data_IF_510128475079
#
_entry.id   IF_510128475079
#
_cell.length_a   1.000
_cell.length_b   1.000
_cell.length_c   1.000
_cell.angle_alpha   90.00
_cell.angle_beta   90.00
_cell.angle_gamma   90.00
#
_symmetry.space_group_name_H-M   'P 1'
#
loop_
_entity.id
_entity.type
_entity.pdbx_description
1 polymer ?
#
# COMPACT_ATOMS: atom_id res chain seq x y z
N UNK A 1 32.05 -24.25 -27.24
CA UNK A 1 31.03 -23.42 -27.98
C UNK A 1 30.16 -23.96 -28.34
N UNK A 2 29.26 -23.17 -27.58
CA UNK A 2 27.37 -23.75 -26.96
C UNK A 2 26.65 -22.64 -27.49
N UNK A 3 25.80 -22.89 -28.76
CA UNK A 3 25.16 -22.02 -29.74
C UNK A 3 24.34 -20.88 -29.15
N UNK A 4 24.23 -19.59 -29.61
CA UNK A 4 23.07 -18.62 -29.43
C UNK A 4 21.71 -19.03 -29.50
N UNK A 5 21.04 -18.72 -28.17
CA UNK A 5 20.02 -19.06 -27.82
C UNK A 5 19.28 -17.46 -28.33
N UNK A 6 18.13 -17.88 -29.29
CA UNK A 6 17.48 -16.58 -29.70
C UNK A 6 16.56 -16.47 -28.79
N UNK A 7 16.32 -15.01 -28.55
CA UNK A 7 15.41 -14.70 -27.79
C UNK A 7 14.11 -14.37 -29.07
N UNK A 8 13.30 -15.10 -29.01
CA UNK A 8 12.00 -14.52 -29.16
C UNK A 8 11.09 -13.62 -28.54
N UNK A 9 10.92 -12.29 -28.56
CA UNK A 9 9.97 -11.55 -28.22
C UNK A 9 8.76 -12.21 -28.54
N UNK A 10 8.19 -12.92 -27.62
CA UNK A 10 6.79 -12.66 -27.61
C UNK A 10 5.73 -11.73 -27.39
N UNK A 11 5.44 -10.79 -28.04
CA UNK A 11 4.99 -9.72 -27.68
C UNK A 11 2.96 -10.25 -27.11
N UNK A 12 2.99 -9.97 -26.31
CA UNK A 12 1.63 -10.49 -25.25
C UNK A 12 1.01 -9.18 -25.40
N UNK A 13 0.04 -9.19 -26.00
CA UNK A 13 -1.36 -8.01 -26.23
C UNK A 13 -1.74 -7.85 -25.13
N UNK A 14 -2.03 -8.19 -23.96
CA UNK A 14 -2.70 -7.75 -22.75
C UNK A 14 -1.03 -6.85 -22.13
N UNK A 15 -0.69 -5.89 -22.04
CA UNK A 15 0.14 -4.85 -21.19
C UNK A 15 -0.68 -4.96 -19.89
N UNK A 16 -0.22 -5.88 -19.21
CA UNK A 16 -1.02 -5.61 -17.97
C UNK A 16 -0.35 -3.82 -17.14
N UNK A 17 -1.43 -3.04 -17.51
CA UNK A 17 -0.83 -1.70 -16.70
C UNK A 17 -0.47 -1.70 -15.30
N UNK A 18 0.84 -1.90 -14.93
CA UNK A 18 1.66 -2.19 -13.80
C UNK A 18 1.72 -0.89 -13.02
N UNK A 19 0.06 -0.42 -13.10
CA UNK A 19 0.38 0.94 -11.71
C UNK A 19 1.13 0.42 -10.35
N UNK A 20 2.29 0.96 -10.24
CA UNK A 20 3.42 0.69 -9.66
C UNK A 20 2.71 2.15 -8.35
N UNK A 21 1.97 1.20 -7.23
CA UNK A 21 1.64 1.79 -5.61
C UNK A 21 2.95 2.25 -5.41
N UNK A 22 3.42 3.24 -4.99
CA UNK A 22 4.55 3.55 -4.01
C UNK A 22 3.54 3.38 -2.43
N UNK A 23 4.17 2.61 -1.81
CA UNK A 23 3.50 2.17 -0.51
C UNK A 23 5.07 2.58 0.52
N UNK A 24 4.45 2.94 1.89
CA UNK A 24 5.20 2.93 2.93
C UNK A 24 4.80 1.68 4.06
N UNK A 25 5.98 1.15 4.83
CA UNK A 25 5.76 0.82 6.13
C UNK A 25 5.77 1.38 7.34
N UNK A 26 5.75 1.67 8.79
CA UNK A 26 6.26 1.76 10.12
C UNK A 26 6.02 0.65 10.83
N UNK A 27 7.07 0.87 11.96
CA UNK A 27 6.94 0.11 13.02
C UNK A 27 6.32 1.05 14.12
N UNK A 28 6.08 0.55 15.22
CA UNK A 28 5.28 1.30 16.10
C UNK A 28 5.29 0.04 17.43
N UNK A 29 5.50 0.50 18.95
CA UNK A 29 5.69 -0.43 20.12
C UNK A 29 4.03 -0.57 20.67
N UNK A 30 3.92 -1.56 20.76
CA UNK A 30 2.43 -1.49 21.66
C UNK A 30 2.93 -1.68 22.88
N UNK A 31 1.43 -1.29 24.24
CA UNK A 31 1.07 -0.85 25.26
C UNK A 31 1.99 -2.32 25.86
N UNK A 32 1.96 -3.28 25.47
CA UNK A 32 2.70 -4.47 25.79
C UNK A 32 4.35 -4.78 25.63
N UNK A 33 4.66 -3.65 25.35
CA UNK A 33 6.27 -3.92 24.51
C UNK A 33 6.48 -4.46 23.63
N UNK A 34 5.54 -4.89 22.75
CA UNK A 34 5.52 -5.98 21.48
C UNK A 34 6.29 -4.52 20.67
N UNK A 35 6.82 -4.85 19.40
CA UNK A 35 7.09 -3.88 18.27
C UNK A 35 6.02 -4.73 17.04
N UNK A 36 5.20 -3.86 16.27
CA UNK A 36 3.92 -3.96 15.66
C UNK A 36 4.21 -2.93 14.17
N UNK A 37 4.26 -4.02 12.77
CA UNK A 37 4.96 -3.69 11.43
C UNK A 37 3.14 -3.03 11.10
N UNK A 38 3.13 -1.72 10.57
CA UNK A 38 2.13 -1.83 9.36
C UNK A 38 2.48 -1.02 8.28
N UNK A 39 1.79 -2.52 6.98
CA UNK A 39 2.71 -2.55 5.88
C UNK A 39 1.60 -1.66 4.95
N UNK A 40 2.06 -1.98 3.15
CA UNK A 40 1.19 -0.96 2.24
C UNK A 40 0.59 0.52 2.77
N UNK A 41 0.98 0.87 3.61
CA UNK A 41 0.39 2.27 3.18
C UNK A 41 0.85 3.16 2.56
N UNK A 42 -0.43 3.69 1.49
CA UNK A 42 -0.37 4.52 0.38
C UNK A 42 0.48 5.92 0.37
N UNK A 43 1.48 6.05 -0.33
CA UNK A 43 1.83 7.23 -0.31
C UNK A 43 0.77 8.46 -1.26
N UNK A 44 0.37 9.33 -0.66
CA UNK A 44 -0.81 10.50 -1.21
C UNK A 44 0.11 11.65 -1.30
N UNK A 45 0.11 12.00 -2.55
CA UNK A 45 0.41 14.12 -2.24
C UNK A 45 -0.34 14.90 -1.18
N UNK A 46 0.12 15.45 -0.45
CA UNK A 46 -0.77 16.42 0.11
C UNK A 46 -1.85 17.20 -0.38
N UNK A 47 -1.80 17.48 -1.47
CA UNK A 47 -2.79 18.20 -2.36
C UNK A 47 -4.05 16.85 -3.18
N UNK A 48 -3.96 16.15 -2.94
CA UNK A 48 -4.28 14.78 -3.07
C UNK A 48 -5.80 14.67 -1.95
N UNK A 49 -7.11 14.93 -3.06
CA UNK A 49 -7.97 15.05 -2.00
C UNK A 49 -8.41 14.18 -0.80
N UNK A 50 -8.11 12.50 -1.12
CA UNK A 50 -7.96 11.63 -0.34
C UNK A 50 -6.59 11.56 0.50
N UNK A 51 -5.90 12.20 0.86
CA UNK A 51 -4.98 12.33 1.69
C UNK A 51 -5.01 12.71 3.42
N UNK A 52 -5.77 13.77 3.61
CA UNK A 52 -6.72 13.47 4.91
C UNK A 52 -7.63 12.45 5.26
N UNK A 53 -8.29 11.83 4.28
CA UNK A 53 -8.93 10.65 4.52
C UNK A 53 -8.09 9.54 4.81
N UNK A 54 -7.28 9.25 4.23
CA UNK A 54 -6.08 8.28 4.41
C UNK A 54 -5.76 8.19 5.75
N UNK A 55 -4.86 9.48 6.01
CA UNK A 55 -4.15 9.98 7.31
C UNK A 55 -5.27 9.33 8.46
N UNK A 56 -6.19 9.93 8.50
CA UNK A 56 -7.30 10.14 9.68
C UNK A 56 -7.67 8.07 9.97
N UNK A 57 -7.75 7.48 8.39
CA UNK A 57 -7.43 6.23 8.42
C UNK A 57 -6.65 5.59 9.54
N UNK A 58 -5.32 5.78 8.97
CA UNK A 58 -4.36 5.29 9.63
C UNK A 58 -4.43 5.73 11.17
N UNK A 59 -4.60 6.68 11.73
CA UNK A 59 -4.67 6.59 13.27
C UNK A 59 -5.81 6.27 13.78
N UNK A 60 -6.71 6.17 13.34
CA UNK A 60 -7.73 5.38 13.44
C UNK A 60 -7.37 3.83 13.89
N UNK A 61 -7.00 2.96 12.22
CA UNK A 61 -6.36 2.02 12.72
C UNK A 61 -5.13 1.34 13.69
N UNK A 62 -3.80 2.33 13.60
CA UNK A 62 -3.40 2.51 14.97
C UNK A 62 -3.63 2.35 16.35
N UNK A 63 -5.06 3.05 16.75
CA UNK A 63 -5.84 3.23 17.77
C UNK A 63 -6.24 1.66 18.16
N UNK A 64 -6.84 1.12 16.95
CA UNK A 64 -7.50 -0.17 17.12
C UNK A 64 -7.12 -1.36 17.36
N UNK A 65 -5.44 -0.80 17.04
CA UNK A 65 -4.58 -2.34 17.20
C UNK A 65 -3.96 -1.76 18.15
N UNK A 66 -3.95 -0.68 19.05
CA UNK A 66 -3.43 -0.47 20.78
C UNK A 66 -4.33 -0.85 21.43
N UNK A 67 -5.52 -1.05 20.97
CA UNK A 67 -6.42 -1.51 21.74
C UNK A 67 -6.62 -2.95 22.11
N UNK A 68 -6.00 -3.53 21.70
CA UNK A 68 -6.28 -4.91 20.96
C UNK A 68 -5.40 -6.31 22.68
N UNK A 69 -6.11 -6.70 23.42
CA UNK A 69 -5.29 -7.63 23.83
C UNK A 69 -3.98 -8.35 23.51
N UNK A 70 -4.47 -8.57 22.44
CA UNK A 70 -3.05 -10.11 21.89
C UNK A 70 -3.30 -9.17 20.27
N UNK A 71 -2.49 -8.10 20.13
CA UNK A 71 -2.06 -8.06 18.46
C UNK A 71 -1.12 -8.86 18.05
N UNK A 72 -1.28 -8.82 16.48
CA UNK A 72 -0.55 -9.41 15.84
C UNK A 72 1.02 -8.91 15.42
N UNK A 73 1.74 -9.19 15.47
CA UNK A 73 3.13 -8.64 14.46
C UNK A 73 3.31 -7.37 13.58
N UNK A 74 2.00 -7.78 12.46
CA UNK A 74 1.99 -7.29 11.36
C UNK A 74 0.22 -7.14 10.77
N UNK A 75 0.26 -6.07 10.34
CA UNK A 75 -0.88 -6.01 9.72
C UNK A 75 -0.78 -4.95 7.99
N UNK A 76 -1.90 -5.02 7.51
CA UNK A 76 -1.49 -4.52 5.76
C UNK A 76 -3.28 -3.42 6.04
N UNK A 77 -2.44 -2.06 5.49
CA UNK A 77 -2.96 -0.79 5.85
C UNK A 77 -3.83 -1.18 4.51
N UNK A 78 -3.48 -1.64 3.76
CA UNK A 78 -3.85 -1.91 2.28
C UNK A 78 -5.39 -3.05 2.56
N UNK A 79 -5.47 -3.73 3.25
CA UNK A 79 -6.84 -4.47 3.80
C UNK A 79 -7.36 -3.89 4.31
N UNK A 80 -6.93 -2.87 5.67
CA UNK A 80 -7.81 -2.47 5.94
C UNK A 80 -8.74 -1.39 5.53
N UNK A 81 -7.95 -0.55 4.44
CA UNK A 81 -8.56 0.21 3.49
C UNK A 81 -9.74 -0.35 2.82
N UNK A 82 -9.50 -1.82 2.24
CA UNK A 82 -10.50 -2.69 1.38
C UNK A 82 -11.46 -2.94 2.16
N UNK A 83 -12.05 -2.91 3.34
CA UNK A 83 -12.76 -3.18 4.34
C UNK A 83 -13.08 -1.88 4.71
N UNK A 84 -13.00 -0.46 4.65
CA UNK A 84 -13.62 0.39 5.85
C UNK A 84 -14.15 1.76 4.57
N UNK A 85 -13.33 1.35 3.49
CA UNK A 85 -13.60 2.41 2.48
C UNK A 85 -14.35 2.27 1.17
N UNK A 86 -15.28 2.99 0.58
CA UNK A 86 -16.17 2.87 -0.36
C UNK A 86 -15.55 2.20 -1.97
N UNK A 87 -15.66 1.69 -2.72
CA UNK A 87 -15.23 0.65 -4.19
C UNK A 87 -14.08 2.00 -4.80
N UNK A 88 -14.71 3.38 -4.91
CA UNK A 88 -14.39 4.29 -5.83
C UNK A 88 -13.02 4.98 -5.03
N UNK A 89 -13.29 4.89 -3.77
CA UNK A 89 -12.40 5.51 -2.78
C UNK A 89 -11.00 5.34 -3.02
N UNK A 90 -11.19 4.05 -2.38
CA UNK A 90 -10.34 2.37 -2.60
C UNK A 90 -9.19 2.77 -4.44
N UNK A 91 -10.21 2.05 -5.00
CA UNK A 91 -9.61 2.61 -6.44
C UNK A 91 -8.71 3.88 -6.58
N UNK A 92 -9.56 4.96 -5.95
CA UNK A 92 -8.89 6.42 -6.33
C UNK A 92 -7.08 6.20 -6.42
N UNK A 93 -7.12 5.57 -4.63
CA UNK A 93 -6.07 5.35 -4.16
C UNK A 93 -5.15 4.88 -4.46
N UNK A 94 -5.32 3.80 -5.21
CA UNK A 94 -4.25 3.11 -5.56
C UNK A 94 -4.71 2.50 -7.12
N UNK A 95 -4.94 3.69 -7.88
CA UNK A 95 -5.29 3.82 -9.49
C UNK A 95 -3.75 4.84 -9.62
N UNK A 96 -3.97 6.12 -8.80
CA UNK A 96 -3.37 7.62 -9.28
C UNK A 96 -1.72 7.27 -9.01
N UNK A 97 -1.12 6.31 -8.43
CA UNK A 97 0.47 6.28 -8.58
C UNK A 97 1.10 5.64 -10.05
N UNK A 98 0.30 6.87 -11.41
CA UNK A 98 1.16 6.81 -12.21
C UNK A 98 2.07 8.35 -11.99
N UNK A 99 3.05 7.97 -11.64
CA UNK A 99 4.82 8.52 -12.02
C UNK A 99 4.34 9.77 -11.96
N UNK A 100 4.70 10.66 -11.06
CA UNK A 100 5.66 11.81 -10.49
C UNK A 100 6.95 11.32 -10.05
N UNK A 101 7.13 11.04 -10.93
CA UNK A 101 9.39 10.59 -10.70
C UNK A 101 9.55 11.99 -11.09
N UNK A 102 10.80 12.37 -9.42
CA UNK A 102 11.38 13.19 -9.75
C UNK A 102 11.85 14.44 -10.70
N UNK A 103 11.73 15.38 -9.43
CA UNK A 103 12.14 16.31 -10.59
C UNK A 103 12.99 17.17 -9.40
#
# INVERSE_FOLDING_TARGET
>A
MCQNVKWRQFKNPTKKRIDIVITKSFYFTHATGNCIKIFEIPVLQAQHPLSFLIQSRLQLFITKIQKQKHPRFSYSFREYLQNCLKWNDYSMVYKTNTLEKNA
#
